data_IF_208000465833
#
_entry.id   IF_208000465833
#
_cell.length_a   1.000
_cell.length_b   1.000
_cell.length_c   1.000
_cell.angle_alpha   90.00
_cell.angle_beta   90.00
_cell.angle_gamma   90.00
#
_symmetry.space_group_name_H-M   'P 1'
#
loop_
_entity.id
_entity.type
_entity.pdbx_description
1 polymer ?
#
# COMPACT_ATOMS: atom_id res chain seq x y z
N UNK A 1 -27.05 1.82 1.02
CA UNK A 1 -25.87 1.99 0.48
C UNK A 1 -26.17 3.07 -1.07
N UNK A 2 -25.98 3.95 -1.43
CA UNK A 2 -25.67 4.64 -2.48
C UNK A 2 -24.84 4.33 -3.57
N UNK A 3 -25.07 3.81 -4.73
CA UNK A 3 -23.84 4.08 -5.51
C UNK A 3 -24.27 4.27 -6.78
N UNK A 4 -23.35 4.79 -7.82
CA UNK A 4 -23.32 4.59 -8.93
C UNK A 4 -23.65 3.14 -9.87
N UNK A 5 -24.42 2.84 -10.36
CA UNK A 5 -24.34 1.53 -11.27
C UNK A 5 -24.01 1.73 -12.44
N UNK A 6 -22.13 1.29 -12.47
CA UNK A 6 -21.88 1.42 -14.22
C UNK A 6 -21.78 -0.26 -14.83
N UNK A 7 -22.09 -0.50 -15.73
CA UNK A 7 -21.87 -1.64 -16.46
C UNK A 7 -20.39 -2.18 -16.58
N UNK A 8 -20.14 -3.33 -16.84
CA UNK A 8 -18.96 -3.85 -16.88
C UNK A 8 -18.04 -3.22 -17.99
N UNK A 9 -18.54 -2.80 -19.06
CA UNK A 9 -18.13 -1.76 -19.79
C UNK A 9 -17.52 -0.45 -19.05
N UNK A 10 -18.53 0.13 -18.85
CA UNK A 10 -18.01 1.38 -18.19
C UNK A 10 -16.84 1.50 -16.93
N UNK A 11 -17.15 0.13 -16.52
CA UNK A 11 -16.10 -0.01 -15.32
C UNK A 11 -15.04 -0.49 -15.53
N UNK A 12 -14.98 -1.24 -16.98
CA UNK A 12 -13.43 -1.56 -17.58
C UNK A 12 -12.89 0.03 -18.36
N UNK A 13 -13.69 0.69 -18.07
CA UNK A 13 -13.28 2.13 -18.96
C UNK A 13 -12.55 2.88 -17.65
N UNK A 14 -13.59 2.82 -16.49
CA UNK A 14 -12.99 3.74 -15.64
C UNK A 14 -11.59 2.98 -14.78
N UNK A 15 -11.40 1.62 -14.28
CA UNK A 15 -10.40 0.97 -14.11
C UNK A 15 -9.33 1.28 -15.17
N UNK A 16 -9.12 1.43 -16.48
CA UNK A 16 -7.86 2.01 -17.54
C UNK A 16 -7.13 3.13 -17.09
N UNK A 17 -8.14 3.79 -16.13
CA UNK A 17 -7.67 5.36 -16.23
C UNK A 17 -7.10 5.53 -14.49
N UNK A 18 -7.20 4.09 -14.31
CA UNK A 18 -6.69 4.49 -12.26
C UNK A 18 -4.97 4.50 -12.34
N UNK A 19 -5.00 5.95 -11.77
CA UNK A 19 -3.77 6.34 -11.47
C UNK A 19 -3.19 6.08 -10.19
N UNK A 20 -1.73 5.29 -10.24
CA UNK A 20 -0.95 5.64 -8.98
C UNK A 20 -0.73 6.27 -8.36
N UNK A 21 -0.76 6.60 -7.10
CA UNK A 21 -0.15 7.91 -6.32
C UNK A 21 0.97 7.69 -5.67
N UNK A 22 2.17 8.01 -5.93
CA UNK A 22 3.14 8.27 -5.23
C UNK A 22 3.63 9.12 -4.36
N UNK A 23 4.05 8.75 -2.97
CA UNK A 23 4.49 9.77 -2.35
C UNK A 23 5.85 10.40 -2.88
N UNK A 24 5.95 12.26 -2.66
CA UNK A 24 7.08 12.62 -2.91
C UNK A 24 8.47 12.17 -2.38
N UNK A 25 8.69 11.63 -1.30
CA UNK A 25 9.62 10.96 -0.25
C UNK A 25 10.08 9.81 -0.91
N UNK A 26 9.38 8.70 -1.90
CA UNK A 26 9.48 7.80 -1.98
C UNK A 26 10.38 7.53 -3.89
N UNK A 27 11.79 7.83 -3.19
CA UNK A 27 12.85 8.06 -4.24
C UNK A 27 13.38 7.04 -5.13
N UNK A 28 13.19 5.58 -3.92
CA UNK A 28 13.95 4.51 -4.52
C UNK A 28 12.92 3.01 -4.42
N UNK A 29 12.48 3.99 -6.14
CA UNK A 29 10.89 2.91 -6.19
C UNK A 29 10.98 2.60 -7.88
N UNK A 30 12.37 2.89 -8.40
CA UNK A 30 12.83 2.60 -10.09
C UNK A 30 12.10 1.65 -10.65
N UNK A 31 12.22 0.15 -9.81
CA UNK A 31 11.68 -1.27 -10.47
C UNK A 31 10.44 -1.08 -10.42
N UNK A 32 8.97 -0.25 -9.31
CA UNK A 32 7.66 -0.31 -9.80
C UNK A 32 7.77 0.89 -10.30
N UNK A 33 7.97 1.94 -10.81
CA UNK A 33 8.08 2.65 -11.77
C UNK A 33 8.08 2.27 -12.52
N UNK A 34 9.44 1.11 -12.90
CA UNK A 34 9.54 0.82 -14.42
C UNK A 34 8.04 -0.72 -14.67
N UNK A 35 7.79 -1.16 -13.67
CA UNK A 35 6.96 -1.90 -14.11
C UNK A 35 5.60 -0.86 -14.50
N UNK A 36 5.06 -0.24 -13.86
CA UNK A 36 3.95 1.15 -13.79
C UNK A 36 4.24 1.57 -15.50
N UNK A 37 5.35 1.98 -15.54
CA UNK A 37 5.79 2.95 -17.12
C UNK A 37 5.60 1.49 -18.52
N UNK A 38 5.58 0.32 -18.32
CA UNK A 38 6.03 -1.23 -19.24
C UNK A 38 4.27 -1.55 -19.26
N UNK A 39 3.68 -1.17 -18.19
CA UNK A 39 2.04 -1.51 -18.66
C UNK A 39 0.83 -0.42 -18.75
N UNK A 40 1.51 0.71 -19.07
CA UNK A 40 0.82 2.18 -19.58
C UNK A 40 0.03 2.67 -17.87
N UNK A 41 0.51 2.19 -17.31
CA UNK A 41 0.09 2.39 -15.59
C UNK A 41 -0.12 4.56 -15.67
N UNK A 42 -0.81 5.06 -15.32
CA UNK A 42 -0.56 6.50 -15.07
C UNK A 42 -0.21 6.37 -13.77
N UNK A 43 0.92 7.65 -13.73
CA UNK A 43 1.38 8.04 -12.10
C UNK A 43 1.55 8.97 -11.91
N UNK A 44 0.64 9.48 -10.59
CA UNK A 44 1.31 10.85 -10.01
C UNK A 44 1.73 11.26 -8.95
N UNK A 45 3.22 12.21 -8.91
CA UNK A 45 3.50 12.21 -8.00
C UNK A 45 3.11 13.12 -7.07
N UNK A 46 2.65 13.05 -5.49
CA UNK A 46 2.44 13.96 -4.72
C UNK A 46 2.72 13.80 -3.62
N UNK A 47 2.79 14.77 -2.44
CA UNK A 47 2.55 13.96 -1.32
C UNK A 47 1.35 13.91 -0.87
N UNK A 48 0.90 13.05 0.02
CA UNK A 48 0.54 12.00 0.61
C UNK A 48 0.54 11.70 2.24
N UNK A 49 0.14 12.02 2.77
CA UNK A 49 0.47 12.21 4.36
C UNK A 49 0.44 10.90 4.88
N UNK A 50 -0.15 10.19 4.90
CA UNK A 50 0.38 8.56 5.00
C UNK A 50 0.57 7.71 3.80
N UNK A 51 1.33 6.50 3.93
CA UNK A 51 1.90 5.44 3.42
C UNK A 51 2.83 6.13 2.24
N UNK A 52 3.73 5.46 1.51
CA UNK A 52 4.23 5.75 -0.11
C UNK A 52 3.60 5.73 -1.05
N UNK A 53 2.35 4.62 -1.16
CA UNK A 53 1.45 4.84 -2.20
C UNK A 53 0.14 4.82 -2.11
N UNK A 54 -0.75 5.27 -3.06
CA UNK A 54 -2.12 5.54 -3.00
C UNK A 54 -2.34 5.45 -4.39
N UNK A 55 -3.90 5.52 -4.70
CA UNK A 55 -4.57 5.33 -5.92
C UNK A 55 -5.78 6.29 -6.15
N UNK A 56 -5.61 6.83 -7.00
CA UNK A 56 -7.31 7.48 -7.46
C UNK A 56 -7.58 7.19 -8.78
N UNK A 57 -8.84 7.65 -9.15
CA UNK A 57 -9.68 7.42 -10.54
C UNK A 57 -10.06 9.27 -11.25
N UNK A 58 -9.34 9.55 -11.79
CA UNK A 58 -9.31 10.84 -12.95
C UNK A 58 -10.69 11.22 -12.72
N UNK A 59 -11.20 12.41 -12.80
CA UNK A 59 -12.32 13.24 -13.40
C UNK A 59 -12.21 12.30 -14.74
N UNK A 60 -13.98 12.07 -14.71
CA UNK A 60 -14.43 11.57 -16.35
C UNK A 60 -15.96 12.17 -16.35
N UNK A 61 -16.36 13.20 -16.56
CA UNK A 61 -17.99 13.62 -16.77
C UNK A 61 -18.85 12.29 -17.98
N UNK A 62 -18.12 12.18 -18.81
CA UNK A 62 -19.01 10.79 -19.76
C UNK A 62 -19.03 9.55 -18.70
N UNK A 63 -18.53 9.90 -18.02
CA UNK A 63 -18.53 8.45 -16.94
C UNK A 63 -19.41 8.96 -15.67
N UNK A 64 -20.34 10.31 -15.55
CA UNK A 64 -20.68 10.97 -14.38
C UNK A 64 -19.38 11.17 -13.30
N UNK A 65 -18.33 10.98 -13.66
CA UNK A 65 -16.97 11.12 -12.46
C UNK A 65 -16.63 12.65 -12.27
N UNK A 66 -17.20 13.49 -11.80
CA UNK A 66 -17.30 15.48 -11.63
C UNK A 66 -16.04 15.57 -10.71
N UNK A 67 -15.02 14.61 -10.63
CA UNK A 67 -13.76 15.19 -9.90
C UNK A 67 -12.65 13.96 -9.67
N UNK A 68 -12.23 14.31 -9.64
CA UNK A 68 -10.85 12.77 -9.17
C UNK A 68 -11.47 12.01 -7.77
N UNK A 69 -11.40 10.48 -7.90
CA UNK A 69 -11.60 10.10 -6.42
C UNK A 69 -10.48 9.61 -6.04
N UNK A 70 -10.01 9.82 -4.58
CA UNK A 70 -8.80 9.07 -4.64
C UNK A 70 -9.63 7.94 -3.10
N UNK A 71 -9.03 6.87 -3.48
CA UNK A 71 -9.41 5.29 -2.52
C UNK A 71 -8.63 6.19 -1.36
N UNK A 72 -8.94 6.11 -0.11
CA UNK A 72 -8.64 5.93 1.16
C UNK A 72 -7.69 5.12 1.74
N UNK A 73 -7.27 3.98 0.69
CA UNK A 73 -6.40 2.55 1.05
C UNK A 73 -4.98 3.27 0.96
N UNK A 74 -3.47 2.57 1.60
CA UNK A 74 -2.20 2.66 1.59
C UNK A 74 -2.10 1.53 1.84
N UNK A 75 -0.09 2.14 0.95
CA UNK A 75 0.95 0.51 0.81
C UNK A 75 1.83 1.76 1.94
N UNK A 76 2.44 1.02 2.29
CA UNK A 76 3.58 1.65 2.67
C UNK A 76 4.77 0.81 2.49
N UNK A 77 6.02 0.86 2.00
CA UNK A 77 7.30 0.30 1.61
C UNK A 77 8.08 0.14 2.40
N UNK A 78 8.72 -1.01 2.74
CA UNK A 78 9.62 -1.62 3.82
C UNK A 78 10.81 -2.28 2.42
N UNK A 79 12.35 -1.65 2.50
CA UNK A 79 12.62 -2.49 1.47
C UNK A 79 13.27 -4.19 1.71
N UNK A 80 13.09 -4.05 3.29
CA UNK A 80 13.91 -5.21 3.94
C UNK A 80 13.16 -5.19 5.49
N UNK A 81 13.04 -6.25 5.72
CA UNK A 81 13.07 -6.64 7.27
C UNK A 81 13.60 -5.77 8.69
N UNK A 82 14.95 -5.58 7.89
CA UNK A 82 15.94 -4.66 8.52
C UNK A 82 15.35 -3.56 8.74
N UNK A 83 15.00 -2.77 7.98
CA UNK A 83 14.29 -1.45 8.35
C UNK A 83 13.17 -1.20 9.20
N UNK A 84 12.22 -2.54 9.34
CA UNK A 84 11.60 -2.65 10.69
C UNK A 84 11.61 -2.70 11.71
N UNK A 85 12.99 -3.67 11.60
CA UNK A 85 13.54 -4.03 13.38
C UNK A 85 14.77 -2.86 13.54
N UNK A 86 14.76 -2.01 12.72
CA UNK A 86 15.41 -0.51 12.68
C UNK A 86 14.00 0.70 13.39
N UNK A 87 13.37 0.59 12.72
CA UNK A 87 11.98 1.73 12.99
C UNK A 87 11.31 1.26 14.07
N UNK A 88 11.65 -0.02 14.76
CA UNK A 88 11.18 -0.53 15.86
C UNK A 88 12.06 -0.57 17.44
N UNK A 89 13.07 0.29 17.01
CA UNK A 89 14.13 0.66 18.07
C UNK A 89 13.54 1.98 19.20
N UNK A 90 14.13 1.83 20.13
CA UNK A 90 13.33 2.59 21.18
C UNK A 90 12.83 4.32 20.78
N UNK A 91 13.91 4.72 20.22
CA UNK A 91 13.92 6.02 19.41
C UNK A 91 13.09 6.46 17.94
N UNK A 92 13.08 5.27 17.22
CA UNK A 92 12.25 5.62 16.02
C UNK A 92 10.92 5.20 16.27
N UNK A 93 10.52 3.57 17.37
CA UNK A 93 9.54 3.13 17.74
C UNK A 93 8.08 4.11 17.69
N UNK A 94 7.54 5.29 18.69
CA UNK A 94 6.91 5.90 18.16
C UNK A 94 6.13 6.52 16.90
N UNK A 95 7.72 6.96 16.16
CA UNK A 95 7.10 7.39 14.75
C UNK A 95 6.24 6.48 14.21
N UNK A 96 7.21 5.21 13.60
CA UNK A 96 5.83 3.64 13.42
C UNK A 96 4.84 3.81 13.72
N UNK A 97 4.63 3.65 15.28
CA UNK A 97 3.24 3.05 15.61
C UNK A 97 2.42 4.42 15.46
N UNK A 98 3.05 6.23 14.92
CA UNK A 98 2.33 6.94 14.73
C UNK A 98 2.05 6.94 13.33
N UNK A 99 2.47 6.45 12.72
CA UNK A 99 2.78 5.97 11.14
C UNK A 99 1.08 4.82 11.33
N UNK A 100 0.74 3.88 12.01
CA UNK A 100 -0.18 2.94 12.15
C UNK A 100 -1.90 3.78 12.37
N UNK A 101 -1.43 4.43 13.78
CA UNK A 101 -2.69 5.19 14.11
C UNK A 101 -2.93 6.06 12.89
N UNK A 102 -2.42 6.73 11.71
CA UNK A 102 -2.60 7.71 10.97
C UNK A 102 -3.32 6.93 9.86
N UNK A 103 -2.94 5.68 10.05
CA UNK A 103 -3.36 4.61 9.10
C UNK A 103 -4.64 3.42 9.44
N UNK A 104 -5.23 3.55 10.61
CA UNK A 104 -5.99 2.37 11.71
C UNK A 104 -7.17 2.44 11.24
N UNK A 105 -7.80 3.40 10.17
CA UNK A 105 -9.43 3.64 9.72
C UNK A 105 -9.49 3.59 8.46
N UNK A 106 -8.17 3.38 7.99
CA UNK A 106 -8.67 2.94 6.45
C UNK A 106 -8.26 1.82 5.86
N UNK A 107 -7.77 0.84 4.83
CA UNK A 107 -7.45 -0.13 4.41
C UNK A 107 -5.84 0.03 3.95
N UNK A 108 -4.99 -0.27 5.29
CA UNK A 108 -3.20 -0.11 5.24
C UNK A 108 -2.50 -1.55 5.44
N UNK A 109 -1.93 -1.62 3.68
CA UNK A 109 -1.15 -2.84 3.66
C UNK A 109 0.79 -2.15 4.00
N UNK A 110 1.65 -3.12 4.55
CA UNK A 110 2.74 -2.64 4.61
C UNK A 110 3.39 -3.59 3.84
N UNK A 111 4.05 -3.44 2.45
CA UNK A 111 4.98 -4.54 2.07
C UNK A 111 6.47 -4.13 2.31
N UNK A 112 6.92 -5.62 2.40
CA UNK A 112 8.42 -5.49 2.65
C UNK A 112 8.94 -6.41 1.84
N UNK A 113 10.12 -5.59 1.21
CA UNK A 113 10.84 -6.09 -0.03
C UNK A 113 11.71 -7.56 0.15
N UNK A 114 11.26 -8.30 1.29
CA UNK A 114 11.78 -9.67 1.27
C UNK A 114 11.38 -10.40 0.98
N UNK A 115 11.53 -11.37 -0.19
CA UNK A 115 10.94 -12.48 -0.18
C UNK A 115 10.58 -13.75 0.94
N UNK A 116 12.05 -13.64 1.86
CA UNK A 116 12.62 -14.62 2.92
C UNK A 116 12.54 -13.37 4.52
N UNK A 117 11.61 -12.90 4.30
CA UNK A 117 11.80 -11.51 5.14
C UNK A 117 10.86 -12.22 6.31
N UNK A 118 9.92 -13.32 6.05
CA UNK A 118 9.24 -13.93 7.47
C UNK A 118 10.21 -14.95 8.11
N UNK A 119 10.97 -15.70 7.34
CA UNK A 119 11.53 -16.45 7.82
C UNK A 119 13.11 -15.73 8.39
N UNK A 120 13.44 -15.08 7.77
CA UNK A 120 14.44 -14.21 8.09
C UNK A 120 14.14 -14.02 9.54
N UNK A 121 13.25 -13.06 10.31
CA UNK A 121 12.19 -12.63 11.04
C UNK A 121 11.98 -14.56 12.22
N UNK A 122 11.75 -15.16 11.56
CA UNK A 122 11.49 -16.38 12.69
C UNK A 122 13.09 -16.91 12.99
N UNK A 123 13.90 -16.39 12.27
CA UNK A 123 15.89 -16.96 12.41
C UNK A 123 16.14 -16.42 13.09
N UNK A 124 16.14 -14.90 13.26
CA UNK A 124 16.83 -13.67 13.80
C UNK A 124 17.80 -13.61 12.91
N UNK A 125 17.69 -13.06 11.51
CA UNK A 125 18.90 -13.35 10.53
C UNK A 125 18.05 -11.85 9.82
N UNK A 126 18.88 -11.03 11.07
CA UNK A 126 18.44 -9.42 10.79
C UNK A 126 20.06 -8.85 11.29
N UNK A 127 19.94 -7.45 11.25
CA UNK A 127 21.03 -6.65 12.13
C UNK A 127 21.03 -6.70 13.63
N UNK A 128 19.11 -5.96 13.70
CA UNK A 128 19.06 -5.67 15.05
C UNK A 128 19.11 -6.95 15.82
N UNK A 129 19.48 -7.01 16.99
CA UNK A 129 19.73 -7.86 18.27
C UNK A 129 18.24 -8.21 19.22
N UNK A 130 16.82 -7.71 17.82
CA UNK A 130 15.37 -8.15 18.39
C UNK A 130 15.33 -9.39 18.31
N UNK A 131 15.02 -9.66 19.68
CA UNK A 131 14.57 -11.14 19.62
C UNK A 131 13.71 -11.60 18.97
N UNK A 132 13.43 -13.06 18.30
CA UNK A 132 12.71 -13.53 17.22
C UNK A 132 11.19 -13.38 17.62
N UNK A 133 10.88 -14.14 18.63
CA UNK A 133 9.97 -14.28 19.19
C UNK A 133 9.41 -13.01 19.68
N UNK A 134 9.91 -12.25 20.29
CA UNK A 134 9.47 -10.71 20.62
C UNK A 134 9.43 -10.03 19.43
N UNK A 135 9.68 -9.79 18.40
CA UNK A 135 9.44 -9.49 17.14
C UNK A 135 8.24 -9.98 16.51
N UNK A 136 8.18 -11.18 16.55
CA UNK A 136 6.70 -12.10 15.85
C UNK A 136 5.75 -11.57 16.47
N UNK A 137 5.60 -11.54 17.95
CA UNK A 137 4.49 -11.21 19.07
C UNK A 137 4.08 -9.78 18.94
N UNK A 138 5.23 -8.58 18.60
CA UNK A 138 4.91 -7.41 18.51
C UNK A 138 4.67 -7.12 17.30
N UNK A 139 4.87 -7.72 16.18
CA UNK A 139 4.11 -7.26 15.02
C UNK A 139 2.73 -8.06 14.48
N UNK A 140 2.63 -8.93 15.05
CA UNK A 140 1.14 -9.57 15.04
C UNK A 140 0.23 -8.65 16.17
N UNK A 141 0.78 -8.48 17.44
CA UNK A 141 -0.52 -7.10 18.06
C UNK A 141 -0.78 -6.02 17.34
N UNK A 142 0.68 -5.42 17.26
CA UNK A 142 0.24 -4.55 15.85
C UNK A 142 -1.01 -4.32 15.05
N UNK A 143 -0.73 -5.51 14.04
CA UNK A 143 -1.48 -5.83 12.85
C UNK A 143 -3.24 -6.15 13.85
N UNK A 144 -2.99 -6.73 14.66
CA UNK A 144 -4.50 -6.66 15.57
C UNK A 144 -4.78 -5.48 16.30
N UNK A 145 -3.69 -4.47 16.42
CA UNK A 145 -4.53 -3.16 17.04
C UNK A 145 -4.80 -2.54 15.94
N UNK A 146 -4.01 -2.02 14.65
CA UNK A 146 -4.20 -0.84 13.77
C UNK A 146 -4.80 -1.78 12.52
N UNK A 147 -5.38 -2.64 12.27
CA UNK A 147 -5.97 -3.16 11.37
C UNK A 147 -5.49 -3.81 10.40
N UNK A 148 -3.87 -3.70 10.26
CA UNK A 148 -3.29 -3.44 8.85
C UNK A 148 -2.39 -4.99 8.42
N UNK A 149 -1.74 -5.54 7.30
CA UNK A 149 -1.55 -6.10 6.90
C UNK A 149 0.21 -6.49 6.29
N UNK A 150 0.98 -7.06 6.54
CA UNK A 150 2.67 -6.92 6.00
C UNK A 150 2.13 -8.42 5.19
N UNK A 151 2.61 -7.71 4.04
CA UNK A 151 2.95 -8.70 2.87
C UNK A 151 4.29 -9.00 2.68
N UNK A 152 5.27 -9.84 3.03
CA UNK A 152 6.79 -10.20 1.97
C UNK A 152 6.61 -10.71 0.47
N UNK A 153 7.44 -10.06 0.16
CA UNK A 153 7.52 -10.42 -1.40
C UNK A 153 8.83 -9.71 -2.12
N UNK A 154 9.11 -10.84 -3.31
CA UNK A 154 10.49 -9.96 -4.20
C UNK A 154 9.80 -8.92 -4.67
N UNK A 155 10.79 -7.75 -4.31
CA UNK A 155 11.44 -6.42 -5.10
C UNK A 155 10.74 -6.53 -6.44
N UNK A 156 11.10 -7.30 -7.17
CA UNK A 156 10.53 -7.79 -8.25
C UNK A 156 8.92 -7.28 -9.28
N UNK A 157 8.07 -7.90 -7.74
CA UNK A 157 7.21 -7.96 -8.11
C UNK A 157 6.11 -6.71 -7.31
N UNK A 158 6.51 -5.94 -6.87
CA UNK A 158 5.89 -4.80 -6.27
C UNK A 158 5.48 -3.40 -6.81
N UNK A 159 5.76 -3.42 -8.13
CA UNK A 159 5.15 -2.72 -8.82
C UNK A 159 3.36 -3.72 -9.26
N UNK A 160 3.62 -4.54 -9.79
CA UNK A 160 2.37 -5.61 -9.72
C UNK A 160 1.67 -5.85 -8.92
N UNK A 161 2.40 -5.92 -7.77
CA UNK A 161 1.03 -6.31 -7.00
C UNK A 161 0.51 -4.65 -6.31
N UNK A 162 1.48 -3.22 -6.02
CA UNK A 162 0.77 -2.06 -5.77
C UNK A 162 -0.40 -1.89 -6.50
N UNK A 163 -0.40 -2.08 -8.26
CA UNK A 163 -1.34 -1.88 -8.86
C UNK A 163 -2.52 -2.75 -8.69
N UNK A 164 -2.38 -3.78 -8.56
CA UNK A 164 -3.57 -4.99 -8.46
C UNK A 164 -4.37 -4.73 -7.22
N UNK A 165 -3.82 -4.61 -6.43
CA UNK A 165 -4.15 -4.36 -4.59
C UNK A 165 -5.33 -2.77 -5.20
N UNK A 166 -4.99 -1.74 -5.62
CA UNK A 166 -5.48 -1.10 -5.73
C UNK A 166 -6.59 -1.12 -7.01
N UNK A 167 -6.42 -2.06 -7.46
CA UNK A 167 -7.23 -2.15 -8.80
C UNK A 167 -8.31 -2.87 -8.61
N UNK A 168 -8.31 -3.88 -7.81
CA UNK A 168 -9.12 -4.78 -7.45
C UNK A 168 -10.20 -4.21 -6.72
N UNK A 169 -9.30 -3.50 -5.46
CA UNK A 169 -10.37 -2.31 -4.22
C UNK A 169 -11.36 -1.38 -5.11
N UNK A 170 -10.60 -0.48 -6.09
CA UNK A 170 -11.38 0.12 -6.88
C UNK A 170 -12.77 -0.63 -7.41
N UNK A 171 -12.42 -1.60 -8.02
CA UNK A 171 -13.17 -2.60 -8.96
C UNK A 171 -14.14 -3.31 -7.71
N UNK A 172 -14.05 -3.04 -6.45
CA UNK A 172 -14.72 -3.41 -5.38
C UNK A 172 -16.04 -2.32 -4.87
N UNK A 173 -15.48 -1.66 -4.65
CA UNK A 173 -15.97 -0.15 -4.18
C UNK A 173 -16.86 0.28 -5.38
N UNK A 174 -16.55 0.14 -6.74
CA UNK A 174 -16.93 0.73 -7.68
C UNK A 174 -18.66 -0.22 -8.03
N UNK A 175 -18.36 -1.17 -7.43
CA UNK A 175 -19.27 -2.41 -7.71
C UNK A 175 -20.73 -2.23 -6.66
N UNK A 176 -19.98 -2.13 -5.21
CA UNK A 176 -20.37 -2.67 -4.42
C UNK A 176 -21.23 -1.18 -3.31
N UNK A 177 -20.71 -0.25 -3.45
CA UNK A 177 -20.75 0.95 -2.84
C UNK A 177 -19.43 1.46 -1.56
N UNK A 178 -19.20 2.32 -1.16
CA UNK A 178 -18.68 2.58 0.17
C UNK A 178 -19.45 2.53 1.31
N UNK A 179 -19.14 2.02 2.48
CA UNK A 179 -20.31 2.14 3.67
C UNK A 179 -19.74 3.86 4.17
#
# INVERSE_FOLDING_TARGET
>A
MIFYHYTDTELNKILKTLTIVVDTRENVNGHILDYLRQKDIPVNIQKIDTGDYGCMIPKNEELGIARDIYLSSRVERKAHIDEITGNLQKDTATAFENELIRSKDIPFTLIVEDLHGYEKMLKGEYRSKYNPLALLGRLNTFKARYNFEIVYLDQKYSGNWIYHHFYYQAKHYLKTGII
#
